data_IF_637444493365
#
_entry.id   IF_637444493365
#
_cell.length_a   1.000
_cell.length_b   1.000
_cell.length_c   1.000
_cell.angle_alpha   90.00
_cell.angle_beta   90.00
_cell.angle_gamma   90.00
#
_symmetry.space_group_name_H-M   'P 1'
#
loop_
_entity.id
_entity.type
_entity.pdbx_description
1 polymer ?
#
# COMPACT_ATOMS: atom_id res chain seq x y z
N UNK A 1 45.93 2.60 -37.29
CA UNK A 1 46.11 2.96 -35.56
C UNK A 1 44.68 3.88 -35.13
N UNK A 2 44.15 4.64 -35.45
CA UNK A 2 43.10 5.27 -34.91
C UNK A 2 41.78 4.69 -34.60
N UNK A 3 41.60 3.63 -35.57
CA UNK A 3 40.50 2.79 -35.85
C UNK A 3 40.47 1.81 -34.71
N UNK A 4 41.26 1.49 -33.80
CA UNK A 4 41.70 0.16 -32.88
C UNK A 4 41.64 0.70 -31.42
N UNK A 5 42.07 2.29 -31.60
CA UNK A 5 41.95 3.15 -30.38
C UNK A 5 40.54 3.81 -29.99
N UNK A 6 40.05 3.75 -31.62
CA UNK A 6 37.93 4.42 -31.25
C UNK A 6 37.70 2.78 -30.63
N UNK A 7 37.93 1.63 -31.04
CA UNK A 7 37.02 0.57 -30.67
C UNK A 7 37.58 0.40 -29.09
N UNK A 8 39.06 0.85 -28.52
CA UNK A 8 39.49 0.49 -26.76
C UNK A 8 38.50 1.67 -26.31
N UNK A 9 38.08 3.00 -27.02
CA UNK A 9 37.51 3.93 -26.36
C UNK A 9 36.11 3.72 -26.09
N UNK A 10 35.40 3.25 -27.34
CA UNK A 10 33.87 3.05 -26.77
C UNK A 10 34.06 2.00 -26.23
N UNK A 11 34.40 0.36 -26.08
CA UNK A 11 34.00 -0.25 -25.00
C UNK A 11 34.52 0.21 -23.44
N UNK A 12 35.34 0.91 -23.07
CA UNK A 12 35.90 1.78 -21.73
C UNK A 12 34.20 2.28 -21.54
N UNK A 13 33.95 2.93 -22.24
CA UNK A 13 32.72 4.38 -22.45
C UNK A 13 31.48 3.44 -22.24
N UNK A 14 31.60 2.34 -22.90
CA UNK A 14 29.96 1.01 -22.72
C UNK A 14 30.53 0.33 -21.26
N UNK A 15 31.32 -0.22 -21.03
CA UNK A 15 31.63 -0.48 -20.02
C UNK A 15 31.30 0.60 -18.28
N UNK A 16 31.87 1.50 -18.61
CA UNK A 16 31.56 2.88 -17.50
C UNK A 16 30.02 2.90 -17.30
N UNK A 17 29.39 3.01 -18.67
CA UNK A 17 27.88 3.02 -18.87
C UNK A 17 27.32 2.09 -18.19
N UNK A 18 27.78 0.95 -18.43
CA UNK A 18 26.97 -0.42 -17.80
C UNK A 18 26.89 -0.31 -16.47
N UNK A 19 28.43 0.34 -15.62
CA UNK A 19 28.62 0.45 -14.35
C UNK A 19 27.63 1.51 -13.89
N UNK A 20 27.54 2.41 -14.63
CA UNK A 20 26.60 3.50 -13.70
C UNK A 20 25.01 2.99 -13.82
N UNK A 21 24.21 2.13 -14.74
CA UNK A 21 23.18 1.77 -14.87
C UNK A 21 23.10 1.01 -13.95
N UNK A 22 24.39 0.04 -13.83
CA UNK A 22 24.16 -1.27 -12.87
C UNK A 22 24.12 -0.59 -11.01
N UNK A 23 25.02 0.62 -11.22
CA UNK A 23 25.15 1.63 -9.97
C UNK A 23 23.87 2.38 -9.52
N UNK A 24 22.77 2.69 -10.60
CA UNK A 24 21.51 3.10 -10.89
C UNK A 24 20.42 2.27 -10.16
N UNK A 25 20.90 0.69 -10.83
CA UNK A 25 19.68 0.07 -10.09
C UNK A 25 19.68 -0.41 -8.82
N UNK A 26 21.36 -0.91 -8.37
CA UNK A 26 21.37 -1.09 -7.16
C UNK A 26 21.15 -0.08 -5.88
N UNK A 27 21.37 1.44 -6.23
CA UNK A 27 21.03 2.32 -5.39
C UNK A 27 19.64 2.31 -5.42
N UNK A 28 18.41 2.03 -6.32
CA UNK A 28 17.44 2.29 -6.35
C UNK A 28 16.83 1.14 -5.18
N UNK A 29 17.26 0.01 -5.25
CA UNK A 29 17.08 -1.61 -4.59
C UNK A 29 17.39 -1.25 -3.14
N UNK A 30 18.89 -0.68 -2.46
CA UNK A 30 19.16 -0.16 -1.33
C UNK A 30 18.69 0.65 -0.74
N UNK A 31 18.31 1.84 -1.67
CA UNK A 31 17.23 3.00 -0.83
C UNK A 31 15.84 2.68 -0.16
N UNK A 32 15.36 1.25 -1.23
CA UNK A 32 13.46 0.97 -0.97
C UNK A 32 14.12 0.34 0.41
N UNK A 33 14.85 -0.86 0.34
CA UNK A 33 15.32 -1.42 1.26
C UNK A 33 15.81 -0.63 2.82
N UNK A 34 15.78 0.03 2.20
CA UNK A 34 16.15 1.11 3.60
C UNK A 34 14.73 1.76 4.25
N UNK A 35 13.98 2.25 3.33
CA UNK A 35 13.14 2.84 3.58
C UNK A 35 11.65 1.66 4.12
N UNK A 36 12.10 0.69 3.57
CA UNK A 36 11.16 -0.55 4.11
C UNK A 36 11.18 -0.63 5.33
N UNK A 37 12.85 -0.98 6.01
CA UNK A 37 13.27 -1.52 7.07
C UNK A 37 13.01 -0.05 8.41
N UNK A 38 13.13 1.45 7.65
CA UNK A 38 12.30 2.39 8.57
C UNK A 38 11.04 2.73 8.60
N UNK A 39 9.79 1.81 7.77
CA UNK A 39 8.46 2.55 7.24
C UNK A 39 8.18 2.89 8.47
N UNK A 40 8.21 2.26 9.31
CA UNK A 40 7.53 2.43 10.98
C UNK A 40 8.13 2.94 11.71
N UNK A 41 9.52 3.43 11.76
CA UNK A 41 10.21 4.06 12.65
C UNK A 41 9.53 6.25 12.87
N UNK A 42 9.60 6.16 14.26
CA UNK A 42 7.95 7.03 14.83
C UNK A 42 8.68 8.49 13.81
N UNK A 43 9.86 8.73 13.60
CA UNK A 43 10.12 9.98 13.34
C UNK A 43 10.09 10.35 11.78
N UNK A 44 9.52 9.21 11.54
CA UNK A 44 9.23 9.14 9.57
C UNK A 44 8.51 8.45 9.25
N UNK A 45 7.23 7.92 9.86
CA UNK A 45 5.91 7.33 9.26
C UNK A 45 4.95 8.69 8.82
N UNK A 46 5.10 9.15 9.06
CA UNK A 46 4.34 10.62 8.39
C UNK A 46 4.70 10.59 7.20
N UNK A 47 5.78 10.89 6.98
CA UNK A 47 6.53 10.87 5.53
C UNK A 47 6.74 9.87 4.43
N UNK A 48 6.73 8.94 5.07
CA UNK A 48 7.25 7.19 4.76
C UNK A 48 5.09 7.32 4.06
N UNK A 49 4.35 7.69 5.02
CA UNK A 49 3.08 7.01 4.23
C UNK A 49 2.14 8.19 3.50
N UNK A 50 2.59 9.29 3.52
CA UNK A 50 2.25 10.15 3.10
C UNK A 50 2.75 10.10 1.49
N UNK A 51 4.00 10.15 1.36
CA UNK A 51 5.02 9.69 0.50
C UNK A 51 4.98 8.23 -0.24
N UNK A 52 4.48 7.19 -0.14
CA UNK A 52 5.13 5.81 -0.57
C UNK A 52 4.77 5.78 -2.05
N UNK A 53 4.07 6.50 -3.33
CA UNK A 53 4.64 6.86 -4.51
C UNK A 53 6.06 7.12 -5.02
N UNK A 54 6.45 8.11 -3.62
CA UNK A 54 8.30 8.62 -4.23
C UNK A 54 9.19 7.42 -3.81
N UNK A 55 8.75 6.01 -2.95
CA UNK A 55 9.69 5.23 -2.77
C UNK A 55 9.71 3.64 -3.46
N UNK A 56 8.34 3.16 -3.91
CA UNK A 56 7.86 2.43 -4.52
C UNK A 56 7.05 2.80 -5.73
N UNK A 57 7.51 1.43 -6.81
CA UNK A 57 6.89 1.53 -8.50
C UNK A 57 5.21 1.26 -7.62
N UNK A 58 4.77 2.21 -8.70
CA UNK A 58 3.44 2.45 -8.15
C UNK A 58 2.73 2.31 -10.30
N UNK A 59 1.36 2.05 -9.93
CA UNK A 59 0.50 1.87 -11.25
C UNK A 59 -0.68 2.82 -10.92
N UNK A 60 -0.87 3.63 -11.55
CA UNK A 60 -1.88 4.85 -11.52
C UNK A 60 -3.26 4.15 -11.54
N UNK A 61 -4.38 4.54 -10.58
CA UNK A 61 -5.39 3.90 -10.99
C UNK A 61 -5.95 5.53 -11.37
N UNK A 62 -6.48 5.84 -12.50
CA UNK A 62 -7.12 6.69 -12.53
C UNK A 62 -8.65 7.36 -12.24
N UNK A 63 -9.05 8.34 -11.48
CA UNK A 63 -10.28 8.91 -11.45
C UNK A 63 -11.11 8.99 -12.36
N UNK A 64 -12.70 8.32 -12.35
CA UNK A 64 -13.58 8.87 -13.33
C UNK A 64 -13.66 10.19 -14.00
N UNK A 65 -13.97 9.91 -15.17
CA UNK A 65 -14.26 11.16 -15.76
C UNK A 65 -15.06 12.36 -15.16
N UNK A 66 -16.14 11.42 -14.48
CA UNK A 66 -17.22 11.85 -14.15
C UNK A 66 -17.84 11.67 -12.53
N UNK A 67 -16.37 12.20 -11.67
CA UNK A 67 -16.32 11.85 -10.40
C UNK A 67 -17.55 12.19 -9.21
N UNK A 68 -17.87 11.49 -8.60
CA UNK A 68 -18.92 11.78 -7.18
C UNK A 68 -18.43 12.91 -6.59
N UNK A 69 -18.88 14.11 -6.45
CA UNK A 69 -18.23 14.95 -5.48
C UNK A 69 -19.53 15.27 -4.34
N UNK A 70 -19.11 15.28 -3.54
CA UNK A 70 -19.79 14.98 -1.99
C UNK A 70 -20.23 16.75 -1.63
N UNK A 71 -21.69 16.67 -0.93
CA UNK A 71 -21.51 18.13 -0.89
C UNK A 71 -21.19 18.67 0.74
N UNK A 72 -21.12 19.84 0.48
CA UNK A 72 -21.10 20.63 1.78
C UNK A 72 -21.77 20.64 2.68
N UNK A 73 -21.96 19.91 3.80
CA UNK A 73 -22.84 20.23 5.07
C UNK A 73 -22.68 21.10 5.98
N UNK A 74 -23.61 21.37 6.70
CA UNK A 74 -23.53 22.30 7.85
C UNK A 74 -22.17 21.98 8.79
N UNK A 75 -21.33 22.65 9.32
CA UNK A 75 -19.63 22.54 9.50
C UNK A 75 -20.26 21.60 11.31
N UNK A 76 -19.59 20.52 11.39
CA UNK A 76 -20.21 20.55 12.89
C UNK A 76 -18.21 20.56 13.34
N UNK A 77 -17.87 20.84 14.63
CA UNK A 77 -17.02 21.46 15.39
C UNK A 77 -16.78 19.34 15.42
N UNK A 78 -15.64 19.09 16.30
CA UNK A 78 -15.46 17.35 16.74
C UNK A 78 -16.11 18.05 18.55
N UNK A 79 -16.68 17.51 18.90
CA UNK A 79 -16.76 17.58 20.63
C UNK A 79 -15.22 17.76 21.03
N UNK A 80 -15.44 18.38 22.76
CA UNK A 80 -13.60 18.69 22.92
C UNK A 80 -13.18 17.11 23.38
N UNK A 81 -14.71 16.68 24.22
CA UNK A 81 -14.22 14.97 25.05
C UNK A 81 -14.93 14.14 24.24
N UNK A 82 -14.36 12.55 24.15
CA UNK A 82 -15.62 12.16 24.35
C UNK A 82 -15.13 10.54 25.48
N UNK A 83 -15.70 9.53 25.48
CA UNK A 83 -15.73 8.63 26.59
C UNK A 83 -15.19 7.15 25.62
N UNK A 84 -14.21 6.47 25.97
CA UNK A 84 -14.29 4.94 25.83
C UNK A 84 -13.49 4.41 26.98
N UNK A 85 -14.59 3.09 27.13
CA UNK A 85 -14.41 2.64 28.54
C UNK A 85 -14.12 3.10 29.66
N UNK A 86 -15.36 3.99 29.59
CA UNK A 86 -15.67 4.75 31.09
C UNK A 86 -14.09 5.80 30.98
N UNK A 87 -12.87 5.77 30.40
CA UNK A 87 -12.15 6.64 29.94
C UNK A 87 -12.75 7.91 29.68
N UNK A 88 -12.84 9.18 30.11
CA UNK A 88 -12.92 10.26 29.18
C UNK A 88 -11.35 11.29 28.63
N UNK A 89 -11.30 11.05 27.18
CA UNK A 89 -10.34 11.15 26.33
C UNK A 89 -10.63 13.01 26.06
N UNK A 90 -9.79 13.85 25.63
CA UNK A 90 -9.53 14.79 24.87
C UNK A 90 -9.21 14.69 23.51
N UNK A 91 -10.25 14.75 22.29
CA UNK A 91 -10.12 14.90 20.98
C UNK A 91 -9.16 15.24 20.46
N UNK A 92 -8.25 16.66 20.66
CA UNK A 92 -7.38 17.15 20.09
C UNK A 92 -5.75 16.61 20.69
N UNK A 93 -5.77 16.11 22.24
CA UNK A 93 -5.05 15.55 22.16
C UNK A 93 -5.08 13.83 21.56
N UNK A 94 -6.16 13.20 21.65
CA UNK A 94 -6.50 11.86 21.16
C UNK A 94 -5.93 11.72 19.46
N UNK A 95 -6.36 13.07 18.91
CA UNK A 95 -5.52 13.15 16.77
C UNK A 95 -4.24 13.23 17.06
N UNK A 96 -3.41 14.15 18.48
CA UNK A 96 -1.98 14.29 18.11
C UNK A 96 -1.52 12.97 18.56
N UNK A 97 -1.90 12.37 19.88
CA UNK A 97 -1.52 11.28 20.05
C UNK A 97 -1.45 9.96 19.59
N UNK A 98 -2.60 9.73 18.05
CA UNK A 98 -2.42 8.68 17.26
C UNK A 98 -2.09 9.02 16.31
N UNK A 99 -1.38 10.05 15.75
CA UNK A 99 -0.65 10.78 14.68
C UNK A 99 -1.44 10.87 13.64
N UNK A 100 -2.67 11.27 13.99
CA UNK A 100 -3.33 11.46 12.82
C UNK A 100 -3.13 12.48 11.38
N UNK A 101 -3.14 12.18 10.44
CA UNK A 101 -2.76 12.92 9.51
C UNK A 101 -4.06 13.64 8.41
N UNK A 102 -5.15 13.25 8.64
CA UNK A 102 -6.29 13.42 7.92
C UNK A 102 -7.80 12.90 9.26
N UNK A 103 -9.09 13.90 8.95
CA UNK A 103 -10.27 13.31 9.41
C UNK A 103 -11.16 13.97 8.82
N UNK A 104 -12.10 13.22 7.88
CA UNK A 104 -13.37 13.25 7.31
C UNK A 104 -14.40 12.82 7.74
N UNK A 105 -15.86 13.45 8.05
CA UNK A 105 -16.79 12.99 8.91
C UNK A 105 -18.10 13.34 7.52
N UNK A 106 -18.57 12.43 7.00
CA UNK A 106 -19.63 12.44 6.45
C UNK A 106 -21.28 11.60 7.11
N UNK A 107 -21.92 13.05 7.01
CA UNK A 107 -23.26 12.53 7.68
C UNK A 107 -24.28 13.37 6.60
N UNK A 108 -25.67 12.15 5.88
CA UNK A 108 -26.68 12.76 5.32
C UNK A 108 -25.94 12.83 3.70
N UNK A 109 -24.52 11.78 2.91
CA UNK A 109 -23.93 12.14 2.06
C UNK A 109 -23.38 13.85 1.71
N UNK A 110 -23.45 14.34 2.79
CA UNK A 110 -22.39 15.63 2.98
C UNK A 110 -21.39 15.53 4.03
N UNK A 111 -20.20 16.16 3.65
CA UNK A 111 -18.89 16.17 4.38
C UNK A 111 -19.66 17.36 5.28
N UNK A 112 -19.48 17.02 6.90
CA UNK A 112 -19.62 17.87 7.77
C UNK A 112 -18.13 18.40 8.60
N UNK A 113 -17.40 17.51 8.77
CA UNK A 113 -16.10 17.94 9.53
C UNK A 113 -15.15 17.45 8.00
N UNK A 114 -13.94 18.29 8.38
CA UNK A 114 -12.79 18.09 7.32
C UNK A 114 -11.76 18.74 7.64
N UNK A 115 -10.64 18.43 8.33
CA UNK A 115 -9.52 18.69 8.44
C UNK A 115 -7.94 17.57 8.17
N UNK A 116 -7.23 18.29 7.63
CA UNK A 116 -5.90 17.59 7.34
C UNK A 116 -4.95 18.47 8.64
N UNK A 117 -3.50 17.58 8.94
CA UNK A 117 -3.02 17.76 9.87
C UNK A 117 -1.35 17.24 9.38
N UNK A 118 -0.18 17.26 9.51
CA UNK A 118 1.08 16.74 9.38
C UNK A 118 1.37 16.92 8.08
N UNK A 119 1.22 17.90 7.26
CA UNK A 119 1.59 18.51 6.05
C UNK A 119 0.34 17.12 4.74
N UNK A 120 -0.24 16.66 5.57
CA UNK A 120 -1.46 15.77 4.56
C UNK A 120 -2.35 17.41 4.23
N UNK A 121 -3.08 17.17 3.04
CA UNK A 121 -4.35 18.04 2.48
C UNK A 121 -5.31 17.01 1.67
N UNK A 122 -6.48 17.59 1.05
CA UNK A 122 -6.93 17.29 0.34
C UNK A 122 -7.13 16.47 -1.49
N UNK A 123 -5.49 16.49 -1.48
CA UNK A 123 -4.64 16.12 -2.97
C UNK A 123 -3.58 15.16 -2.25
N UNK A 124 -3.10 15.03 -1.51
CA UNK A 124 -2.35 14.32 -0.39
C UNK A 124 -2.59 12.52 -1.04
N UNK A 125 -1.71 12.26 -1.25
CA UNK A 125 -2.44 10.22 -1.40
C UNK A 125 -1.57 9.77 -0.17
N UNK A 126 -2.29 9.48 0.41
CA UNK A 126 -2.18 8.75 1.68
C UNK A 126 -2.33 6.94 1.20
N UNK A 127 -1.00 5.90 2.16
CA UNK A 127 -1.12 4.87 2.06
C UNK A 127 -2.43 4.20 2.82
N UNK A 128 -3.29 3.41 2.34
CA UNK A 128 -4.25 2.68 2.79
C UNK A 128 -4.37 1.50 3.39
N UNK A 129 -3.39 1.28 3.45
CA UNK A 129 -2.67 0.01 3.91
C UNK A 129 -3.73 -1.08 3.76
N UNK A 130 -4.56 -1.99 5.12
CA UNK A 130 -5.34 -3.00 3.88
C UNK A 130 -7.04 -2.98 4.33
N UNK A 131 -7.04 -1.44 4.05
CA UNK A 131 -8.54 -0.65 3.58
C UNK A 131 -8.45 -1.29 2.21
N UNK A 132 -7.33 -1.39 1.46
CA UNK A 132 -7.65 -1.61 -0.17
C UNK A 132 -8.10 -2.99 -0.05
N UNK A 133 -7.85 -4.30 0.88
CA UNK A 133 -8.91 -5.32 0.29
C UNK A 133 -9.86 -5.13 0.70
N UNK A 134 -10.45 -4.11 1.08
CA UNK A 134 -12.57 -4.09 0.83
C UNK A 134 -12.53 -3.50 -0.54
N UNK A 135 -11.54 -2.87 -1.21
CA UNK A 135 -11.56 -2.88 -2.77
C UNK A 135 -11.58 -4.02 -3.22
N UNK A 136 -10.31 -4.83 -3.06
CA UNK A 136 -10.47 -6.25 -4.15
C UNK A 136 -11.72 -6.88 -3.99
N UNK A 137 -12.03 -6.55 -2.66
CA UNK A 137 -13.86 -7.83 -1.81
C UNK A 137 -14.56 -7.42 -3.35
N UNK A 138 -15.10 -5.80 -2.56
CA UNK A 138 -15.83 -5.46 -4.23
C UNK A 138 -15.76 -5.90 -5.50
N UNK A 139 -14.43 -5.65 -5.86
CA UNK A 139 -14.02 -5.98 -7.33
C UNK A 139 -14.75 -7.45 -7.50
N UNK A 140 -14.47 -8.68 -6.60
CA UNK A 140 -15.13 -9.96 -6.53
C UNK A 140 -16.34 -9.95 -6.63
N UNK A 141 -17.11 -9.06 -5.85
CA UNK A 141 -18.76 -8.72 -6.38
C UNK A 141 -18.79 -8.40 -7.81
N UNK A 142 -18.10 -7.65 -8.42
CA UNK A 142 -18.05 -7.36 -9.93
C UNK A 142 -18.05 -8.06 -10.71
N UNK A 143 -17.20 -9.31 -10.21
CA UNK A 143 -16.36 -10.41 -11.14
C UNK A 143 -17.19 -11.50 -11.25
N UNK A 144 -18.41 -11.41 -10.48
CA UNK A 144 -19.68 -12.70 -9.91
C UNK A 144 -20.50 -12.00 -10.99
N UNK A 145 -20.99 -10.86 -10.43
CA UNK A 145 -22.61 -10.42 -11.50
C UNK A 145 -21.87 -10.70 -13.20
N UNK A 146 -20.35 -10.34 -12.86
CA UNK A 146 -19.95 -10.05 -14.71
C UNK A 146 -19.77 -11.82 -15.26
N UNK A 147 -20.34 -12.81 -14.33
CA UNK A 147 -19.62 -13.80 -14.88
C UNK A 147 -18.31 -14.52 -15.05
N UNK A 148 -17.20 -13.86 -14.57
CA UNK A 148 -15.87 -13.22 -14.57
C UNK A 148 -15.60 -14.98 -13.74
N UNK A 149 -15.95 -14.79 -12.72
CA UNK A 149 -16.50 -15.81 -11.58
C UNK A 149 -17.16 -16.12 -11.67
N UNK A 150 -17.65 -17.63 -11.51
CA UNK A 150 -18.67 -18.58 -11.59
C UNK A 150 -19.43 -18.48 -10.40
N UNK A 151 -18.09 -19.12 -9.41
CA UNK A 151 -18.77 -18.74 -7.76
C UNK A 151 -17.61 -18.69 -7.03
N UNK A 152 -17.84 -18.40 -5.50
CA UNK A 152 -16.63 -18.07 -4.64
C UNK A 152 -16.42 -19.16 -4.35
N UNK A 153 -17.36 -20.79 -4.29
CA UNK A 153 -17.31 -22.08 -3.67
C UNK A 153 -15.85 -22.59 -4.68
N UNK A 154 -15.54 -22.23 -6.02
CA UNK A 154 -14.95 -22.56 -6.86
C UNK A 154 -12.96 -22.18 -6.38
N UNK A 155 -12.00 -23.14 -6.59
CA UNK A 155 -11.25 -23.00 -6.11
C UNK A 155 -10.19 -22.11 -6.44
N UNK A 156 -8.92 -21.31 -6.12
CA UNK A 156 -8.07 -20.47 -6.18
C UNK A 156 -7.28 -21.01 -7.72
N UNK A 157 -6.70 -22.41 -7.78
CA UNK A 157 -6.74 -23.35 -8.61
C UNK A 157 -7.08 -23.03 -10.07
N UNK A 158 -8.47 -23.23 -9.87
CA UNK A 158 -9.22 -23.24 -11.52
C UNK A 158 -9.20 -21.94 -11.77
N UNK A 159 -8.64 -21.29 -11.05
CA UNK A 159 -8.30 -19.35 -12.10
C UNK A 159 -6.41 -19.27 -11.97
N UNK A 160 -6.16 -19.95 -10.91
CA UNK A 160 -4.76 -19.66 -10.92
C UNK A 160 -3.75 -21.07 -10.68
N UNK A 161 -3.41 -21.73 -12.11
CA UNK A 161 -2.90 -22.85 -12.37
C UNK A 161 -1.61 -23.14 -11.82
N UNK A 162 -0.92 -21.90 -11.42
CA UNK A 162 0.59 -21.71 -11.11
C UNK A 162 0.58 -21.87 -9.79
N UNK A 163 -0.71 -21.64 -8.83
CA UNK A 163 -0.84 -22.19 -7.27
C UNK A 163 -0.96 -23.16 -6.84
N UNK A 164 -0.99 -23.92 -8.07
CA UNK A 164 -1.08 -26.03 -7.58
C UNK A 164 0.28 -26.34 -7.20
N UNK A 165 0.14 -26.85 -5.92
CA UNK A 165 1.54 -27.91 -4.63
C UNK A 165 1.68 -26.32 -4.08
N UNK A 166 0.77 -25.30 -4.00
CA UNK A 166 1.29 -24.59 -2.82
C UNK A 166 0.27 -24.92 -1.47
N UNK A 167 0.52 -23.79 -0.53
CA UNK A 167 -0.81 -23.79 0.64
C UNK A 167 -2.03 -23.24 -0.28
N UNK A 168 -1.78 -22.56 -1.52
CA UNK A 168 -3.25 -22.41 -1.67
C UNK A 168 -4.01 -23.00 -2.60
N UNK A 169 -3.86 -24.65 -2.68
CA UNK A 169 -4.33 -25.54 -3.53
C UNK A 169 -5.26 -26.10 -3.19
N UNK A 170 -6.15 -26.12 -3.97
CA UNK A 170 -7.52 -26.79 -3.50
C UNK A 170 -8.52 -25.77 -2.54
N UNK A 171 -7.92 -24.66 -2.19
CA UNK A 171 -8.51 -23.71 -1.44
C UNK A 171 -9.50 -22.68 -2.12
N UNK A 172 -10.85 -22.50 -1.65
CA UNK A 172 -11.92 -21.94 -2.37
C UNK A 172 -11.75 -20.65 -2.13
N UNK A 173 -11.96 -19.65 -3.33
CA UNK A 173 -12.42 -18.42 -3.10
C UNK A 173 -12.41 -18.06 -1.25
N UNK A 174 -13.55 -18.30 -1.50
CA UNK A 174 -14.50 -17.91 -0.31
C UNK A 174 -13.48 -17.72 0.97
N UNK A 175 -13.14 -18.92 0.92
CA UNK A 175 -12.25 -19.21 2.37
C UNK A 175 -10.72 -18.09 2.18
N UNK A 176 -10.51 -17.37 1.00
CA UNK A 176 -9.01 -16.51 1.15
C UNK A 176 -10.14 -15.23 1.22
N UNK A 177 -11.26 -14.43 0.71
CA UNK A 177 -11.91 -13.40 1.11
C UNK A 177 -12.43 -13.41 2.40
N UNK A 178 -12.48 -14.47 3.13
CA UNK A 178 -12.87 -14.71 4.65
C UNK A 178 -11.67 -15.04 5.56
N UNK A 179 -10.22 -14.35 5.07
CA UNK A 179 -9.42 -14.94 5.85
C UNK A 179 -9.14 -16.28 6.70
N UNK A 180 -9.98 -17.38 6.32
CA UNK A 180 -9.86 -18.26 6.62
C UNK A 180 -9.16 -19.68 5.55
N UNK A 181 -8.34 -19.70 5.02
CA UNK A 181 -7.52 -20.02 4.03
C UNK A 181 -6.69 -21.10 4.76
N UNK A 182 -6.37 -21.15 5.84
CA UNK A 182 -5.78 -21.95 6.86
C UNK A 182 -3.93 -21.80 6.52
N UNK A 183 -3.46 -20.93 5.23
CA UNK A 183 -2.25 -21.17 4.72
C UNK A 183 -1.38 -20.11 6.34
N UNK A 184 -0.28 -20.92 6.51
CA UNK A 184 0.62 -20.14 7.51
C UNK A 184 1.20 -18.77 6.92
N UNK A 185 1.09 -17.71 7.87
CA UNK A 185 1.56 -16.48 7.61
C UNK A 185 1.72 -16.02 8.87
N UNK A 186 2.80 -15.69 9.06
CA UNK A 186 3.35 -14.64 10.38
C UNK A 186 3.15 -13.12 10.39
N UNK A 187 2.45 -12.58 10.61
CA UNK A 187 1.78 -11.36 10.67
C UNK A 187 2.68 -10.39 11.90
N UNK A 188 3.56 -10.73 12.46
CA UNK A 188 3.63 -9.95 13.83
C UNK A 188 5.22 -9.07 13.05
N UNK A 189 4.55 -7.97 13.40
CA UNK A 189 4.63 -6.62 12.51
C UNK A 189 6.29 -6.07 13.39
N UNK A 190 6.46 -6.62 14.66
CA UNK A 190 7.56 -6.53 15.20
C UNK A 190 8.73 -7.39 15.38
N UNK A 191 8.22 -8.71 14.96
CA UNK A 191 9.26 -9.46 14.82
C UNK A 191 10.07 -9.30 13.67
N UNK A 192 11.22 -9.36 13.43
CA UNK A 192 12.37 -9.47 12.49
C UNK A 192 12.18 -10.11 11.17
N UNK A 193 12.26 -11.61 11.80
CA UNK A 193 12.24 -12.77 11.08
C UNK A 193 10.89 -13.36 10.98
N UNK A 194 9.58 -12.21 11.19
CA UNK A 194 7.97 -12.76 10.49
C UNK A 194 7.73 -12.94 8.87
N UNK A 195 6.74 -13.30 8.72
CA UNK A 195 6.85 -13.49 7.11
C UNK A 195 6.43 -12.35 6.53
N UNK A 196 5.67 -11.34 7.26
CA UNK A 196 5.13 -10.17 6.74
C UNK A 196 6.44 -9.13 6.66
N UNK A 197 7.28 -9.27 7.66
CA UNK A 197 8.43 -8.24 7.27
C UNK A 197 9.94 -9.29 6.37
N UNK A 198 9.70 -10.33 6.45
CA UNK A 198 10.41 -10.95 5.20
C UNK A 198 10.02 -10.35 3.88
N UNK A 199 8.50 -10.80 3.75
CA UNK A 199 7.78 -10.05 2.89
C UNK A 199 8.39 -8.50 2.06
N UNK A 200 8.03 -7.81 3.00
CA UNK A 200 8.10 -6.37 2.59
C UNK A 200 9.74 -6.09 2.40
N UNK A 201 11.11 -7.00 2.73
CA UNK A 201 12.08 -6.91 2.08
C UNK A 201 12.85 -7.61 1.26
N UNK A 202 11.51 -8.82 0.61
CA UNK A 202 11.27 -9.65 -0.82
C UNK A 202 11.09 -8.39 -1.60
N UNK A 203 9.48 -7.64 -1.48
CA UNK A 203 9.11 -6.72 -2.22
C UNK A 203 10.22 -5.46 -2.54
N UNK A 204 10.94 -4.96 -1.35
CA UNK A 204 11.78 -3.84 -1.79
C UNK A 204 12.93 -4.03 -2.85
N UNK A 205 13.15 -5.17 -2.89
CA UNK A 205 14.68 -6.02 -3.76
C UNK A 205 13.96 -6.36 -5.04
N UNK A 206 12.66 -5.82 -5.41
CA UNK A 206 11.80 -6.32 -6.37
C UNK A 206 11.71 -7.84 -6.47
N UNK A 207 11.25 -8.39 -6.00
CA UNK A 207 10.75 -9.78 -5.68
C UNK A 207 9.62 -10.11 -5.94
N UNK A 208 9.20 -11.20 -6.04
CA UNK A 208 7.45 -11.60 -5.77
C UNK A 208 7.88 -12.88 -5.33
#
# INVERSE_FOLDING_TARGET
>A
MVRKCMRKLAKFVGVWILFLVVGRVAWRRLHRLYHVIHLFDPERIVGNFLGMDKIFPTKTVHKSAQPYHFKQGAVMALPESFVVDGVRMNSAEFLTHTVTTGLLVLKNDQIVFEQYYQGHSETTRHISWSVAKSFVSALFGIALERGLIRSIEETVTDYLPAMRGTGYDGVRIKDVLQMSSGVRFDEDYGAFGSDINRFGRVLALGGS
#
